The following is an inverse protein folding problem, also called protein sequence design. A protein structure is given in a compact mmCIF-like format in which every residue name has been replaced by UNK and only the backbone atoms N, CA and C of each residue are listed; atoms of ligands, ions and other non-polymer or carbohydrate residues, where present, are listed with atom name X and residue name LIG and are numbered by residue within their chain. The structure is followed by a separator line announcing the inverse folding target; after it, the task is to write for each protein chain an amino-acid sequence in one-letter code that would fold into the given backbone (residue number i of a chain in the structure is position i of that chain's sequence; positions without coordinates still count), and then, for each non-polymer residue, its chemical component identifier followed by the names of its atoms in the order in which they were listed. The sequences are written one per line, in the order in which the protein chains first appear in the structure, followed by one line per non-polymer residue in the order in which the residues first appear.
data_IF_052092578246
#
_entry.id   IF_052092578246
#
_cell.length_a   1.000
_cell.length_b   1.000
_cell.length_c   1.000
_cell.angle_alpha   90.00
_cell.angle_beta   90.00
_cell.angle_gamma   90.00
#
_symmetry.space_group_name_H-M   'P 1'
#
loop_
_entity.id
_entity.type
_entity.pdbx_description
1 polymer ?
#
# COMPACT_ATOMS: atom_id res chain seq x y z
N UNK A 1 -8.69 4.22 -13.24
CA UNK A 1 -9.46 3.39 -12.37
C UNK A 1 -10.99 3.75 -12.59
N UNK A 2 -11.95 2.60 -13.04
CA UNK A 2 -13.22 2.71 -12.61
C UNK A 2 -13.60 2.76 -11.55
N UNK A 3 -14.13 3.70 -10.93
CA UNK A 3 -14.53 3.30 -9.46
C UNK A 3 -15.89 2.80 -9.50
N UNK A 4 -16.12 1.35 -8.51
CA UNK A 4 -17.09 1.00 -8.72
C UNK A 4 -17.23 0.64 -7.42
N UNK A 5 -18.67 1.13 -6.56
CA UNK A 5 -18.82 1.38 -5.00
C UNK A 5 -17.74 2.53 -4.52
N UNK A 6 -18.10 2.50 -2.89
CA UNK A 6 -17.32 3.36 -2.00
C UNK A 6 -16.12 3.02 -1.73
N UNK A 7 -15.36 4.12 -1.61
CA UNK A 7 -13.84 4.23 -1.64
C UNK A 7 -13.35 3.63 -0.15
N UNK A 8 -12.40 2.32 0.17
CA UNK A 8 -12.16 2.58 1.60
C UNK A 8 -10.94 2.80 1.68
N UNK A 9 -10.26 3.38 2.85
CA UNK A 9 -8.98 4.27 3.20
C UNK A 9 -8.51 2.54 3.69
N UNK A 10 -7.26 1.97 2.87
CA UNK A 10 -6.10 1.12 3.31
C UNK A 10 -4.85 1.43 3.09
N UNK A 11 -4.09 1.13 4.50
CA UNK A 11 -2.39 2.08 4.84
C UNK A 11 -1.84 0.21 4.36
N UNK A 12 -1.08 0.58 3.42
CA UNK A 12 -0.21 -0.40 2.90
C UNK A 12 1.35 -0.17 3.40
N UNK A 13 1.60 -1.25 3.86
CA UNK A 13 3.06 -1.20 4.10
C UNK A 13 3.75 -2.21 2.71
N UNK A 14 5.21 -2.07 2.46
CA UNK A 14 5.47 -2.95 1.33
C UNK A 14 7.19 -2.10 1.61
N UNK A 15 7.98 -2.89 1.17
CA UNK A 15 9.72 -2.93 1.20
C UNK A 15 10.11 -4.12 -0.26
N UNK A 16 11.32 -3.29 -0.69
CA UNK A 16 12.08 -4.46 -1.53
C UNK A 16 12.36 -5.53 -0.97
N UNK A 17 12.62 -6.54 -1.61
CA UNK A 17 13.17 -7.84 -0.98
C UNK A 17 14.73 -7.29 -0.62
N UNK A 18 15.39 -8.35 0.35
CA UNK A 18 16.38 -8.30 1.12
C UNK A 18 17.34 -8.56 -0.01
N UNK A 19 18.78 -8.27 -0.47
CA UNK A 19 20.04 -8.97 -1.25
C UNK A 19 20.78 -8.60 -0.30
N UNK A 20 21.72 -9.48 -0.79
CA UNK A 20 23.33 -9.32 0.28
C UNK A 20 23.62 -7.89 0.02
N UNK A 21 23.67 -7.13 -0.99
CA UNK A 21 23.61 -5.31 -0.85
C UNK A 21 22.99 -4.51 -0.19
N UNK A 22 21.81 -5.24 0.75
CA UNK A 22 20.93 -4.10 0.98
C UNK A 22 20.23 -5.51 2.17
N UNK A 23 21.07 -5.66 3.12
CA UNK A 23 20.93 -5.88 4.44
C UNK A 23 18.97 -5.47 4.89
N UNK A 24 19.13 -4.09 5.33
CA UNK A 24 17.79 -4.05 5.66
C UNK A 24 17.18 -2.86 4.82
N UNK A 25 16.46 -3.06 4.19
CA UNK A 25 15.29 -2.41 2.60
C UNK A 25 14.26 -1.66 3.82
N UNK A 26 14.57 -0.33 3.39
CA UNK A 26 13.58 0.29 3.64
C UNK A 26 12.24 0.01 3.31
N UNK A 27 10.85 0.79 4.89
CA UNK A 27 9.98 0.49 4.44
C UNK A 27 8.93 1.34 4.03
N UNK A 28 8.47 1.47 2.92
CA UNK A 28 7.60 2.32 2.57
C UNK A 28 5.90 2.58 2.71
N UNK A 29 5.34 3.27 3.40
CA UNK A 29 4.03 3.40 3.76
C UNK A 29 3.42 4.66 3.36
N UNK A 30 2.34 3.32 2.30
CA UNK A 30 1.22 4.47 1.75
C UNK A 30 -0.39 4.76 2.21
N UNK A 31 -1.06 5.39 2.21
CA UNK A 31 -2.37 5.56 2.02
C UNK A 31 -3.25 5.35 0.96
N UNK A 32 -4.13 4.21 0.79
CA UNK A 32 -4.66 4.37 -0.83
C UNK A 32 -6.34 4.45 -0.61
N UNK A 33 -7.34 4.57 -1.43
CA UNK A 33 -8.53 4.79 -1.48
C UNK A 33 -8.92 4.21 -2.59
N UNK A 34 -9.47 3.29 -2.16
CA UNK A 34 -10.28 1.84 -3.05
C UNK A 34 -11.26 1.12 -2.79
N UNK A 35 -11.79 0.55 -3.60
CA UNK A 35 -12.91 -0.06 -3.46
C UNK A 35 -12.92 -1.76 -2.70
N UNK A 36 -11.42 -2.27 -3.06
CA UNK A 36 -11.13 -3.34 -2.80
C UNK A 36 -9.76 -3.54 -2.37
N UNK A 37 -9.64 -4.71 -1.06
CA UNK A 37 -7.97 -4.74 -1.23
C UNK A 37 -7.11 -5.06 -2.29
N UNK A 38 -7.61 -6.34 -3.55
CA UNK A 38 -7.00 -6.10 -4.72
C UNK A 38 -6.60 -4.93 -5.76
N UNK A 39 -7.49 -4.32 -5.68
CA UNK A 39 -7.07 -2.85 -6.11
C UNK A 39 -6.68 -1.99 -5.08
N UNK A 40 -6.48 -2.12 -4.41
CA UNK A 40 -5.37 -1.44 -3.12
C UNK A 40 -3.71 -1.77 -3.26
N UNK A 41 -3.77 -3.08 -3.14
CA UNK A 41 -2.18 -3.95 -3.74
C UNK A 41 -1.96 -3.27 -5.06
N UNK A 42 -3.01 -3.22 -6.32
CA UNK A 42 -2.31 -2.79 -7.99
C UNK A 42 -1.65 -1.49 -7.81
N UNK A 43 -2.53 -1.02 -6.84
CA UNK A 43 -2.48 0.90 -6.66
C UNK A 43 -1.37 0.95 -6.02
N UNK A 44 -0.97 0.55 -4.58
CA UNK A 44 0.24 0.07 -4.34
C UNK A 44 1.79 -0.01 -5.79
N UNK A 45 1.30 -0.99 -5.78
CA UNK A 45 2.64 -1.49 -7.10
C UNK A 45 2.54 0.05 -8.27
N UNK A 46 1.22 0.57 -8.74
CA UNK A 46 1.47 1.86 -9.44
C UNK A 46 2.41 2.97 -9.14
N UNK A 47 1.98 2.93 -7.66
CA UNK A 47 2.27 4.43 -7.37
C UNK A 47 4.17 3.88 -6.87
N UNK A 48 4.12 2.90 -6.42
CA UNK A 48 6.04 2.57 -6.18
C UNK A 48 6.87 1.89 -7.50
N UNK A 49 6.02 1.71 -8.15
CA UNK A 49 7.13 1.86 -9.73
C UNK A 49 7.21 2.98 -9.97
N UNK A 50 6.42 4.08 -10.14
CA UNK A 50 6.45 5.55 -10.50
C UNK A 50 7.61 6.53 -9.40
N UNK A 51 7.67 5.92 -8.05
CA UNK A 51 8.16 6.71 -7.02
C UNK A 51 9.58 6.57 -6.91
N UNK A 52 10.06 5.10 -7.05
CA UNK A 52 11.04 4.12 -6.13
C UNK A 52 11.41 3.61 -7.02
N UNK A 53 10.93 3.36 -8.43
CA UNK A 53 10.93 2.05 -9.19
C UNK A 53 10.95 1.18 -8.72
N UNK A 54 9.99 0.24 -8.38
CA UNK A 54 9.99 -0.50 -7.30
C UNK A 54 8.62 -1.60 -7.72
N UNK A 55 8.99 -3.26 -8.36
CA UNK A 55 8.16 -3.75 -8.99
C UNK A 55 7.83 -4.78 -7.90
N UNK A 56 6.79 -5.65 -8.18
CA UNK A 56 6.20 -6.51 -7.63
C UNK A 56 6.80 -7.83 -7.44
N UNK A 57 7.45 -7.78 -8.59
CA UNK A 57 8.77 -9.19 -8.59
C UNK A 57 10.46 -8.64 -7.56
N UNK A 58 10.14 -7.45 -7.38
CA UNK A 58 11.57 -7.05 -6.57
C UNK A 58 11.12 -6.84 -5.53
N UNK A 59 9.92 -6.76 -4.89
CA UNK A 59 9.55 -6.08 -3.54
C UNK A 59 8.08 -7.02 -2.82
N UNK A 60 7.74 -6.87 -1.45
CA UNK A 60 6.85 -7.41 -0.71
C UNK A 60 6.07 -6.81 -0.38
N UNK A 61 4.94 -6.86 -0.08
CA UNK A 61 3.82 -6.06 0.72
C UNK A 61 3.59 -6.90 2.27
N UNK A 62 4.26 -6.27 3.45
CA UNK A 62 4.49 -6.56 4.43
C UNK A 62 3.30 -6.54 5.46
N UNK A 63 2.27 -5.70 5.23
CA UNK A 63 1.22 -5.51 5.81
C UNK A 63 0.26 -4.58 4.90
N UNK A 64 -1.14 -5.14 5.31
CA UNK A 64 -2.38 -4.40 4.50
C UNK A 64 -3.15 -4.22 5.22
N UNK A 65 -3.83 -3.10 6.07
CA UNK A 65 -5.13 -2.69 6.92
C UNK A 65 -5.88 -2.02 6.55
N UNK A 66 -7.11 -2.37 6.64
CA UNK A 66 -8.16 -1.17 6.26
C UNK A 66 -8.21 -0.37 7.89
N UNK A 67 -8.05 1.09 7.24
CA UNK A 67 -8.32 1.83 8.01
C UNK A 67 -9.84 2.66 8.05
N UNK A 68 -10.60 2.04 8.90
CA UNK A 68 -12.18 2.60 9.84
C UNK A 68 -11.96 3.77 10.22
N UNK A 69 -12.38 4.81 9.89
CA UNK A 69 -12.44 5.61 10.71
C UNK A 69 -13.19 5.72 12.02
N UNK A 70 -12.10 6.08 13.10
CA UNK A 70 -12.90 5.62 14.78
C UNK A 70 -13.01 7.10 15.35
N UNK A 71 -13.78 7.68 14.60
CA UNK A 71 -14.85 8.95 15.43
C UNK A 71 -14.83 8.58 16.73
N UNK A 72 -14.00 8.97 17.95
CA UNK A 72 -14.99 8.73 19.28
C UNK A 72 -15.88 10.06 18.47
N UNK A 73 -17.30 9.99 18.72
CA UNK A 73 -18.31 11.11 18.27
C UNK A 73 -17.49 12.48 19.14
N UNK A 74 -17.66 13.52 18.60
CA UNK A 74 -17.30 14.68 19.14
C UNK A 74 -18.62 15.18 20.05
N UNK A 75 -18.12 14.94 21.43
CA UNK A 75 -19.32 15.35 22.64
C UNK A 75 -19.55 16.85 22.47
#
# INVERSE_FOLDING_TARGET
MKVKGELKEYKIIGRPLVTDKLKTPPLYRMRIFAPDKVTAKSRFWYFTRKLKKLKKSNGEIVSISEVSFQCPVPI
#
